data_IF_954149658019
#
_entry.id   IF_954149658019
#
_cell.length_a   1.000
_cell.length_b   1.000
_cell.length_c   1.000
_cell.angle_alpha   90.00
_cell.angle_beta   90.00
_cell.angle_gamma   90.00
#
_symmetry.space_group_name_H-M   'P 1'
#
loop_
_entity.id
_entity.type
_entity.pdbx_description
1 polymer ?
#
# COMPACT_ATOMS: atom_id res chain seq x y z
N UNK A 1 -19.89 27.29 -11.69
CA UNK A 1 -19.02 27.01 -10.17
C UNK A 1 -19.77 25.94 -9.71
N UNK A 2 -21.00 26.37 -9.10
CA UNK A 2 -22.03 25.42 -8.34
C UNK A 2 -22.08 24.22 -8.44
N UNK A 3 -22.24 23.34 -9.88
CA UNK A 3 -22.21 22.28 -10.45
C UNK A 3 -21.10 21.34 -10.16
N UNK A 4 -19.75 21.62 -10.04
CA UNK A 4 -18.23 22.03 -9.92
C UNK A 4 -18.35 21.18 -8.67
N UNK A 5 -18.46 22.65 -7.55
CA UNK A 5 -18.61 21.96 -6.28
C UNK A 5 -19.27 21.02 -5.51
N UNK A 6 -20.61 20.66 -5.99
CA UNK A 6 -21.68 19.94 -5.99
C UNK A 6 -21.17 18.22 -5.74
N UNK A 7 -19.87 18.33 -6.91
CA UNK A 7 -19.11 17.28 -7.61
C UNK A 7 -18.23 16.97 -6.35
N UNK A 8 -17.41 17.54 -6.20
CA UNK A 8 -16.54 17.59 -5.02
C UNK A 8 -16.70 16.97 -3.62
N UNK A 9 -17.94 17.89 -3.69
CA UNK A 9 -18.80 17.03 -2.01
C UNK A 9 -19.09 15.75 -2.30
N UNK A 10 -19.49 15.21 -3.40
CA UNK A 10 -20.07 14.08 -3.69
C UNK A 10 -19.06 13.39 -3.37
N UNK A 11 -17.99 13.32 -3.93
CA UNK A 11 -16.16 12.43 -3.91
C UNK A 11 -16.17 12.29 -2.43
N UNK A 12 -16.13 13.68 -1.83
CA UNK A 12 -15.96 13.83 -0.51
C UNK A 12 -16.81 12.85 0.28
N UNK A 13 -17.91 12.56 -0.30
CA UNK A 13 -18.50 11.91 0.50
C UNK A 13 -18.47 10.26 0.66
N UNK A 14 -17.96 10.28 -0.59
CA UNK A 14 -18.01 8.88 -0.82
C UNK A 14 -16.88 8.19 -0.68
N UNK A 15 -15.67 8.84 -0.39
CA UNK A 15 -14.64 8.75 0.86
C UNK A 15 -14.39 8.89 1.83
N UNK A 16 -15.38 9.14 3.05
CA UNK A 16 -15.94 8.78 4.52
C UNK A 16 -15.31 7.36 4.80
N UNK A 17 -15.31 6.41 4.27
CA UNK A 17 -15.35 4.71 4.37
C UNK A 17 -13.65 4.71 4.65
N UNK A 18 -12.82 5.49 3.93
CA UNK A 18 -11.48 5.66 3.72
C UNK A 18 -11.25 5.76 4.95
N UNK A 19 -11.78 7.22 5.26
CA UNK A 19 -10.95 7.79 6.51
C UNK A 19 -10.95 7.12 7.76
N UNK A 20 -12.11 6.35 7.95
CA UNK A 20 -12.30 5.25 9.40
C UNK A 20 -11.02 4.33 9.21
N UNK A 21 -10.85 3.78 7.94
CA UNK A 21 -9.64 2.60 7.80
C UNK A 21 -8.59 3.73 8.06
N UNK A 22 -8.20 4.99 7.40
CA UNK A 22 -7.21 5.71 7.40
C UNK A 22 -6.29 6.49 8.39
N UNK A 23 -7.51 6.52 9.57
CA UNK A 23 -7.21 6.87 10.93
C UNK A 23 -6.01 6.23 11.94
N UNK A 24 -6.79 5.13 12.08
CA UNK A 24 -6.32 4.39 13.15
C UNK A 24 -4.79 3.42 12.36
N UNK A 25 -4.66 3.21 11.19
CA UNK A 25 -3.36 2.97 10.44
C UNK A 25 -2.83 4.03 10.00
N UNK A 26 -2.90 5.15 10.22
CA UNK A 26 -2.09 6.28 10.00
C UNK A 26 -1.41 6.31 11.81
N UNK A 27 -2.02 6.47 12.61
CA UNK A 27 -1.89 6.76 14.19
C UNK A 27 -0.72 5.81 14.55
N UNK A 28 -1.12 4.07 13.88
CA UNK A 28 -0.35 3.19 13.84
C UNK A 28 1.06 3.51 13.55
N UNK A 29 1.21 3.83 12.23
CA UNK A 29 2.24 4.55 11.51
C UNK A 29 3.07 5.21 11.97
N UNK A 30 2.73 6.42 12.25
CA UNK A 30 3.13 7.81 12.89
C UNK A 30 3.76 6.85 14.76
N UNK A 31 3.36 6.41 15.63
CA UNK A 31 3.23 5.52 16.48
C UNK A 31 5.11 4.84 16.13
N UNK A 32 4.59 3.94 15.38
CA UNK A 32 5.75 2.87 14.71
C UNK A 32 7.30 3.41 14.50
N UNK A 33 7.07 4.81 13.84
CA UNK A 33 7.99 6.00 13.26
C UNK A 33 8.66 6.03 14.63
N UNK A 34 7.84 6.07 15.34
CA UNK A 34 8.60 6.71 16.52
C UNK A 34 9.51 5.75 17.52
N UNK A 35 8.40 4.89 17.73
CA UNK A 35 8.95 3.51 18.39
C UNK A 35 10.06 3.31 17.88
N UNK A 36 10.81 3.04 16.06
CA UNK A 36 11.80 2.69 15.71
C UNK A 36 12.82 3.59 15.68
N UNK A 37 12.52 5.15 15.92
CA UNK A 37 13.50 5.71 16.24
C UNK A 37 13.72 6.55 15.35
N UNK A 38 12.94 6.40 13.91
CA UNK A 38 12.77 7.68 12.96
C UNK A 38 12.20 8.60 13.17
N UNK A 39 13.17 9.80 12.57
CA UNK A 39 12.97 10.89 12.93
C UNK A 39 11.39 11.48 12.53
N UNK A 40 10.94 12.71 12.85
CA UNK A 40 9.38 12.99 12.36
C UNK A 40 9.87 13.91 10.71
N UNK A 41 11.11 13.91 10.03
CA UNK A 41 11.37 14.03 9.00
C UNK A 41 10.95 12.97 8.41
N UNK A 42 11.27 11.66 8.34
CA UNK A 42 10.62 9.91 8.36
C UNK A 42 9.50 10.25 7.98
N UNK A 43 9.24 10.13 9.16
CA UNK A 43 7.44 10.11 9.11
C UNK A 43 6.45 10.88 8.10
N UNK A 44 6.64 12.13 7.85
CA UNK A 44 6.50 13.26 7.19
C UNK A 44 6.29 12.77 5.61
N UNK A 45 7.73 12.91 5.57
CA UNK A 45 8.11 12.82 3.81
C UNK A 45 7.33 11.02 3.51
N UNK A 46 7.23 10.40 4.41
CA UNK A 46 7.36 8.91 3.86
C UNK A 46 5.16 9.28 3.72
N UNK A 47 4.82 9.75 4.46
CA UNK A 47 3.28 10.43 4.73
C UNK A 47 2.83 11.19 3.47
N UNK A 48 3.77 12.15 3.02
CA UNK A 48 3.16 12.96 2.08
C UNK A 48 3.91 12.97 0.87
N UNK A 49 5.08 12.44 0.65
CA UNK A 49 5.49 11.91 -0.98
C UNK A 49 5.53 10.82 -1.41
N UNK A 50 5.95 9.26 -0.39
CA UNK A 50 5.75 8.09 -0.39
C UNK A 50 4.08 8.05 -0.71
N UNK A 51 3.15 8.04 -0.02
CA UNK A 51 1.40 8.07 -0.04
C UNK A 51 0.94 6.75 -0.30
N UNK A 52 1.90 5.31 0.06
CA UNK A 52 1.49 4.24 -0.44
C UNK A 52 1.67 3.50 1.37
N UNK A 53 0.47 3.02 1.91
CA UNK A 53 0.50 2.68 3.42
C UNK A 53 1.39 1.22 3.41
N UNK A 54 1.18 0.29 2.57
CA UNK A 54 1.66 -0.61 2.75
C UNK A 54 3.54 -0.51 2.21
N UNK A 55 3.71 0.20 1.30
CA UNK A 55 5.30 0.53 1.18
C UNK A 55 5.70 1.61 2.59
N UNK A 56 4.94 2.36 3.02
CA UNK A 56 5.50 2.95 4.23
C UNK A 56 6.02 1.90 5.81
N UNK A 57 4.49 0.88 5.64
CA UNK A 57 5.38 0.05 6.66
C UNK A 57 6.33 -0.50 6.52
N UNK A 58 6.44 -1.12 5.10
CA UNK A 58 7.46 -1.96 4.47
C UNK A 58 8.63 -1.51 4.67
N UNK A 59 8.81 0.01 4.76
CA UNK A 59 9.77 1.27 4.91
C UNK A 59 10.32 0.86 5.99
N UNK A 60 9.57 0.81 6.77
CA UNK A 60 10.06 1.23 8.40
C UNK A 60 10.79 0.04 8.48
N UNK A 61 10.06 -1.09 8.34
CA UNK A 61 10.78 -2.68 8.19
C UNK A 61 12.24 -2.21 7.70
N UNK A 62 12.75 -2.42 6.73
CA UNK A 62 13.71 -2.28 6.26
C UNK A 62 14.53 -1.19 6.91
N UNK A 63 14.26 -0.01 6.97
CA UNK A 63 15.31 0.63 7.56
C UNK A 63 15.74 0.69 8.92
N UNK A 64 14.94 -0.13 9.71
CA UNK A 64 15.09 -1.24 10.97
C UNK A 64 16.42 -2.03 10.97
N UNK A 65 15.92 -2.63 9.68
CA UNK A 65 16.53 -4.07 8.78
C UNK A 65 17.99 -3.80 8.88
N UNK A 66 18.26 -2.40 8.78
CA UNK A 66 19.71 -1.38 7.99
C UNK A 66 19.58 -2.35 6.20
N UNK A 67 18.28 -2.92 5.87
CA UNK A 67 18.72 -2.60 4.20
C UNK A 67 19.09 -1.36 3.90
N UNK A 68 20.12 -2.36 2.30
CA UNK A 68 20.41 -0.77 1.59
C UNK A 68 19.55 -0.02 0.73
N UNK A 69 20.14 1.23 0.43
CA UNK A 69 18.90 2.03 -0.16
C UNK A 69 18.17 1.81 -1.55
N UNK A 70 19.30 1.38 -1.51
CA UNK A 70 18.92 0.74 -3.51
C UNK A 70 17.79 -0.60 -3.70
N UNK A 71 18.16 -1.40 -2.24
CA UNK A 71 16.95 -2.19 -2.06
C UNK A 71 15.90 -2.01 -1.40
N UNK A 72 15.93 -0.92 -0.47
CA UNK A 72 14.77 -0.37 -0.71
C UNK A 72 13.89 0.09 -1.46
N UNK A 73 14.55 1.25 -2.47
CA UNK A 73 13.86 1.54 -3.80
C UNK A 73 13.37 0.55 -4.43
N UNK A 74 14.04 -0.44 -5.04
CA UNK A 74 13.92 -1.42 -5.64
C UNK A 74 12.47 -2.39 -5.11
N UNK A 75 12.22 -2.49 -4.06
CA UNK A 75 11.46 -3.25 -3.67
C UNK A 75 9.82 -2.11 -3.21
N UNK A 76 10.11 -0.92 -2.52
CA UNK A 76 9.20 0.06 -3.22
C UNK A 76 8.55 0.67 -4.24
N UNK A 77 9.26 0.46 -5.51
CA UNK A 77 9.20 0.29 -6.98
C UNK A 77 8.34 -0.87 -7.35
N UNK A 78 8.53 -2.14 -6.83
CA UNK A 78 8.06 -3.27 -7.41
C UNK A 78 6.83 -3.11 -6.25
N UNK A 79 6.39 -3.21 -5.29
CA UNK A 79 4.58 -3.11 -4.40
C UNK A 79 4.48 -2.24 -4.99
N UNK A 80 4.79 -1.21 -5.42
CA UNK A 80 3.84 0.37 -6.07
C UNK A 80 3.67 0.05 -7.61
N UNK A 81 4.08 -0.91 -8.17
CA UNK A 81 3.98 -1.08 -10.06
C UNK A 81 2.33 -1.59 -10.20
N UNK A 82 1.82 -2.03 -8.73
CA UNK A 82 0.35 -2.31 -9.22
C UNK A 82 -1.12 -0.86 -9.25
N UNK A 83 -0.03 0.01 -8.86
CA UNK A 83 -0.80 1.83 -8.41
C UNK A 83 -0.33 2.19 -10.21
N UNK A 84 0.35 2.04 -10.63
CA UNK A 84 0.93 2.35 -12.74
C UNK A 84 -0.08 1.28 -12.74
N UNK A 85 -0.79 0.10 -12.87
CA UNK A 85 -1.49 -0.52 -13.64
C UNK A 85 -3.02 -0.01 -13.00
N UNK A 86 -3.52 0.73 -12.30
CA UNK A 86 -4.81 0.74 -11.74
C UNK A 86 -4.74 2.38 -12.11
N UNK A 87 -3.69 3.09 -12.16
CA UNK A 87 -3.50 4.61 -12.65
C UNK A 87 -3.98 4.39 -14.15
N UNK A 88 -3.39 4.03 -14.89
CA UNK A 88 -3.54 3.14 -16.47
C UNK A 88 -5.11 2.79 -16.77
N UNK A 89 -5.35 1.98 -15.52
CA UNK A 89 -6.83 1.79 -16.30
C UNK A 89 -7.83 2.78 -15.75
N UNK A 90 -7.95 3.69 -14.58
CA UNK A 90 -8.78 4.97 -15.12
C UNK A 90 -8.07 5.90 -15.60
N UNK A 91 -7.03 6.17 -15.89
CA UNK A 91 -6.85 6.47 -17.41
C UNK A 91 -7.38 6.15 -18.71
N UNK A 92 -7.78 4.70 -19.31
CA UNK A 92 -8.21 4.12 -20.37
C UNK A 92 -9.66 4.26 -20.22
N UNK A 93 -10.54 4.38 -18.79
CA UNK A 93 -12.00 3.96 -18.35
C UNK A 93 -12.83 5.26 -18.35
N UNK A 94 -12.30 6.40 -18.02
CA UNK A 94 -12.27 7.91 -18.00
C UNK A 94 -12.14 8.99 -18.52
N UNK A 95 -12.85 9.38 -20.01
CA UNK A 95 -12.81 10.39 -20.75
C UNK A 95 -13.17 11.62 -20.02
N UNK A 96 -13.62 11.33 -18.99
CA UNK A 96 -14.11 12.84 -18.12
C UNK A 96 -13.15 13.52 -17.26
N UNK A 97 -12.01 12.74 -17.17
CA UNK A 97 -10.77 13.82 -16.48
C UNK A 97 -10.02 14.49 -17.22
N UNK A 98 -9.66 15.42 -16.73
CA UNK A 98 -8.95 16.49 -17.66
C UNK A 98 -7.57 16.06 -17.41
N UNK A 99 -7.10 15.87 -18.80
CA UNK A 99 -5.54 15.34 -18.72
C UNK A 99 -3.93 16.45 -17.96
N UNK A 100 -4.70 17.61 -18.02
CA UNK A 100 -3.50 17.99 -16.80
C UNK A 100 -4.35 17.80 -15.75
N UNK A 101 -4.64 17.12 -15.04
CA UNK A 101 -5.08 16.83 -13.70
C UNK A 101 -4.63 15.38 -13.57
N UNK A 102 -4.41 14.29 -14.79
CA UNK A 102 -3.73 12.98 -14.29
C UNK A 102 -2.67 12.84 -13.30
N UNK A 103 -1.41 13.64 -13.46
CA UNK A 103 -0.46 13.60 -12.58
C UNK A 103 -0.85 13.42 -10.87
N UNK A 104 -1.65 14.37 -10.55
CA UNK A 104 -2.26 14.80 -9.02
C UNK A 104 -3.23 13.59 -8.96
N UNK A 105 -4.35 13.06 -10.01
CA UNK A 105 -4.98 11.94 -9.81
C UNK A 105 -4.46 10.79 -10.00
N UNK A 106 -2.79 10.25 -10.60
CA UNK A 106 -2.12 9.05 -10.35
C UNK A 106 -1.06 9.02 -8.96
N UNK A 107 -0.83 10.21 -8.70
CA UNK A 107 -0.12 10.62 -7.29
C UNK A 107 -0.97 10.03 -6.39
N UNK A 108 -2.08 10.59 -6.14
CA UNK A 108 -3.04 10.29 -4.89
C UNK A 108 -3.75 9.39 -5.06
N UNK A 109 -3.66 8.22 -6.13
CA UNK A 109 -4.33 7.46 -6.18
C UNK A 109 -4.18 6.25 -5.10
N UNK A 110 -4.66 5.36 -4.69
CA UNK A 110 -4.44 4.54 -3.31
C UNK A 110 -5.74 3.01 -3.72
N UNK A 111 -5.37 2.21 -3.67
CA UNK A 111 -6.26 0.55 -3.60
C UNK A 111 -8.11 1.14 -3.16
N UNK A 112 -7.75 1.86 -1.88
CA UNK A 112 -9.67 2.30 -1.75
C UNK A 112 -9.96 3.20 -2.43
N UNK A 113 -8.86 4.49 -2.81
CA UNK A 113 -9.65 5.30 -4.11
C UNK A 113 -9.85 4.64 -5.21
N UNK A 114 -9.26 3.87 -5.67
CA UNK A 114 -9.57 3.79 -7.08
C UNK A 114 -10.37 2.34 -7.12
N UNK A 115 -11.01 1.11 -6.13
CA UNK A 115 -12.05 1.07 -5.88
C UNK A 115 -13.35 1.62 -5.48
N UNK A 116 -13.23 2.55 -4.67
CA UNK A 116 -14.30 3.83 -5.50
C UNK A 116 -14.69 4.18 -6.72
N UNK A 117 -13.92 4.74 -7.13
CA UNK A 117 -13.98 5.17 -8.63
C UNK A 117 -14.47 4.27 -9.37
N UNK A 118 -14.16 3.24 -9.69
CA UNK A 118 -14.15 1.62 -9.72
C UNK A 118 -15.85 1.38 -10.22
N UNK A 119 -16.01 1.50 -8.97
CA UNK A 119 -17.72 1.62 -8.48
C UNK A 119 -18.51 2.34 -9.01
N UNK A 120 -18.55 3.89 -9.10
CA UNK A 120 -18.97 4.69 -9.54
C UNK A 120 -18.44 5.40 -10.56
N UNK A 121 -18.10 4.59 -11.79
CA UNK A 121 -17.84 4.95 -13.46
C UNK A 121 -18.64 5.85 -14.07
N UNK A 122 -19.41 5.69 -13.72
CA UNK A 122 -20.22 7.05 -13.86
C UNK A 122 -20.26 8.32 -13.67
N UNK A 123 -19.96 8.32 -12.56
CA UNK A 123 -19.94 9.70 -11.43
C UNK A 123 -18.60 10.32 -11.66
N UNK A 124 -17.29 9.25 -12.42
CA UNK A 124 -16.26 9.53 -11.97
C UNK A 124 -16.21 11.15 -13.24
N UNK A 125 -15.53 11.93 -12.59
CA UNK A 125 -14.64 13.59 -13.52
C UNK A 125 -13.89 13.80 -12.46
N UNK A 126 -12.90 14.96 -12.98
CA UNK A 126 -12.08 15.57 -12.55
C UNK A 126 -12.41 15.89 -10.87
N UNK A 127 -13.21 16.62 -10.26
CA UNK A 127 -13.82 17.31 -9.77
C UNK A 127 -13.90 15.86 -8.72
N UNK A 128 -15.01 15.14 -8.83
CA UNK A 128 -15.31 13.70 -8.12
C UNK A 128 -14.29 12.81 -7.78
N UNK A 129 -13.03 12.61 -8.80
CA UNK A 129 -11.98 12.02 -8.31
C UNK A 129 -11.18 12.68 -7.08
N UNK A 130 -10.72 13.65 -7.54
CA UNK A 130 -10.83 14.79 -6.83
C UNK A 130 -10.69 14.91 -5.33
N UNK A 131 -12.48 14.87 -5.07
CA UNK A 131 -13.23 14.77 -4.07
C UNK A 131 -12.44 13.49 -3.18
N UNK A 132 -12.78 12.53 -3.95
CA UNK A 132 -12.17 11.11 -3.43
C UNK A 132 -10.93 10.64 -2.86
N UNK A 133 -10.17 11.53 -3.55
CA UNK A 133 -8.74 11.91 -3.18
C UNK A 133 -7.93 12.41 -1.81
N UNK A 134 -7.79 13.78 -2.17
CA UNK A 134 -7.87 14.70 -1.56
C UNK A 134 -8.07 14.73 -0.22
N UNK A 135 -8.67 14.23 0.55
CA UNK A 135 -9.31 14.12 2.09
C UNK A 135 -8.67 12.92 2.37
N UNK A 136 -8.67 11.75 1.89
CA UNK A 136 -7.86 11.06 2.60
C UNK A 136 -6.28 11.19 2.71
N UNK A 137 -5.72 11.54 1.67
CA UNK A 137 -4.34 11.97 1.55
C UNK A 137 -3.93 12.66 3.19
N UNK A 138 -4.94 13.98 3.14
CA UNK A 138 -4.63 14.80 4.27
C UNK A 138 -4.77 13.70 5.47
N UNK A 139 -5.76 13.19 5.62
CA UNK A 139 -6.12 12.21 6.91
C UNK A 139 -5.02 11.48 6.89
N UNK A 140 -4.20 10.57 6.18
CA UNK A 140 -3.18 9.97 6.31
C UNK A 140 -1.92 10.79 7.11
N UNK A 141 -1.89 11.77 6.64
CA UNK A 141 -0.87 12.81 6.42
C UNK A 141 -0.50 13.29 8.12
N UNK A 142 -1.86 13.46 8.33
CA UNK A 142 -2.30 14.59 9.57
C UNK A 142 -2.19 13.44 10.37
N UNK A 143 -2.73 12.48 10.62
CA UNK A 143 -2.75 11.44 11.71
C UNK A 143 -1.69 10.49 11.80
N UNK A 144 -0.28 10.24 11.10
CA UNK A 144 0.40 9.94 10.91
C UNK A 144 1.65 10.83 12.13
N UNK A 145 1.51 12.19 12.08
CA UNK A 145 1.79 13.62 12.76
C UNK A 145 1.68 13.30 14.06
N UNK A 146 0.25 13.10 13.82
CA UNK A 146 -0.29 13.05 15.38
C UNK A 146 -0.20 11.60 16.25
N UNK A 147 0.11 10.71 15.50
CA UNK A 147 0.32 9.01 15.80
C UNK A 147 1.79 9.17 16.46
N UNK A 148 3.00 9.83 15.50
CA UNK A 148 4.12 10.23 15.84
C UNK A 148 4.28 10.97 17.03
N UNK A 149 3.42 11.91 17.44
CA UNK A 149 3.74 12.95 18.75
C UNK A 149 3.14 12.05 20.33
N UNK A 150 2.06 11.06 19.85
CA UNK A 150 1.70 9.95 20.74
C UNK A 150 2.36 8.94 21.12
N UNK A 151 3.36 8.85 20.11
CA UNK A 151 4.24 7.94 20.41
C UNK A 151 5.34 8.07 21.67
N UNK A 152 5.78 9.50 21.73
CA UNK A 152 6.35 9.98 23.03
C UNK A 152 5.93 9.71 24.07
N UNK A 153 4.39 10.17 24.50
CA UNK A 153 3.76 9.33 25.70
C UNK A 153 3.47 8.06 26.27
N UNK A 154 3.77 6.87 24.85
CA UNK A 154 3.34 5.56 25.01
C UNK A 154 3.98 5.30 26.09
N UNK A 155 3.86 4.10 26.92
CA UNK A 155 4.90 3.80 27.80
C UNK A 155 5.36 1.95 26.57
N UNK A 156 6.55 1.66 27.47
CA UNK A 156 7.10 0.97 26.09
C UNK A 156 6.98 -0.55 26.17
N UNK A 157 6.11 -1.16 26.75
CA UNK A 157 5.20 -2.26 26.76
C UNK A 157 4.14 -1.69 25.69
N UNK A 158 3.55 -0.96 25.68
CA UNK A 158 2.42 -0.27 24.13
C UNK A 158 3.35 -0.61 23.24
N UNK A 159 4.31 0.44 23.26
CA UNK A 159 5.62 0.82 22.15
C UNK A 159 5.65 -0.78 20.93
N UNK A 160 5.93 -1.21 22.31
CA UNK A 160 6.58 -3.52 21.73
C UNK A 160 5.36 -3.93 21.08
N UNK A 161 3.77 -3.67 21.55
CA UNK A 161 2.83 -3.88 21.50
C UNK A 161 2.34 -3.53 19.53
N UNK A 162 2.69 -2.42 19.22
CA UNK A 162 2.30 -1.89 18.00
C UNK A 162 3.96 -2.45 17.35
N UNK A 163 4.74 -2.83 17.82
CA UNK A 163 5.97 -3.55 16.51
C UNK A 163 5.50 -5.01 16.04
N UNK A 164 4.68 -5.51 17.13
CA UNK A 164 4.22 -6.99 16.54
C UNK A 164 2.87 -6.42 15.87
N UNK A 165 2.43 -5.37 16.53
CA UNK A 165 1.16 -5.14 15.32
C UNK A 165 1.07 -5.15 13.88
N UNK A 166 2.60 -4.82 13.86
CA UNK A 166 3.11 -4.39 12.12
C UNK A 166 2.48 -5.89 11.73
N UNK A 167 3.42 -6.85 12.41
CA UNK A 167 3.01 -8.23 11.68
C UNK A 167 1.86 -8.25 11.36
N UNK A 168 1.03 -8.20 12.40
CA UNK A 168 -0.69 -8.67 12.63
C UNK A 168 -1.27 -8.20 11.14
N UNK A 169 -0.36 -6.93 11.04
CA UNK A 169 -1.25 -6.12 9.52
C UNK A 169 -1.18 -6.52 8.45
N UNK A 170 -0.09 -7.06 8.48
CA UNK A 170 0.51 -7.95 6.96
C UNK A 170 -0.34 -9.11 6.92
N UNK A 171 -0.59 -9.86 8.03
CA UNK A 171 -1.04 -11.23 8.08
C UNK A 171 -3.14 -10.36 7.74
N UNK A 172 -3.28 -9.55 8.70
CA UNK A 172 -4.92 -9.49 8.24
C UNK A 172 -4.63 -8.64 6.68
N UNK A 173 -4.18 -8.64 6.14
CA UNK A 173 -4.37 -7.97 4.88
C UNK A 173 -3.75 -9.10 3.88
N UNK A 174 -3.31 -10.69 4.30
CA UNK A 174 -2.72 -12.00 3.49
C UNK A 174 -3.91 -12.75 3.61
N UNK A 175 -4.58 -12.95 4.68
CA UNK A 175 -5.65 -13.63 5.14
C UNK A 175 -6.63 -13.73 4.05
N UNK A 176 -7.35 -12.77 3.77
CA UNK A 176 -8.13 -12.96 3.02
C UNK A 176 -8.14 -12.98 1.71
N UNK A 177 -6.74 -12.47 1.10
CA UNK A 177 -6.98 -13.05 0.11
C UNK A 177 -6.68 -14.97 -0.05
N UNK A 178 -6.04 -15.20 0.88
CA UNK A 178 -5.29 -16.47 1.00
C UNK A 178 -6.52 -17.38 1.30
N UNK A 179 -7.49 -17.19 2.01
CA UNK A 179 -8.89 -17.99 1.83
C UNK A 179 -9.58 -17.98 0.54
N UNK A 180 -9.62 -16.96 0.03
CA UNK A 180 -10.55 -16.88 -0.92
C UNK A 180 -9.83 -17.84 -2.71
N UNK A 181 -8.50 -17.22 -3.12
CA UNK A 181 -7.99 -18.64 -3.76
C UNK A 181 -6.80 -19.37 -3.32
N UNK A 182 -6.95 -20.51 -4.13
CA UNK A 182 -5.93 -21.15 -3.58
C UNK A 182 -4.22 -21.35 -4.25
N UNK A 183 -4.42 -20.49 -5.20
CA UNK A 183 -3.22 -19.98 -5.85
C UNK A 183 -2.22 -18.80 -4.87
N UNK A 184 -3.12 -18.32 -4.32
CA UNK A 184 -2.65 -17.26 -3.52
C UNK A 184 -2.11 -17.91 -2.16
N UNK A 185 -2.26 -19.23 -1.83
CA UNK A 185 -1.52 -20.20 -0.95
C UNK A 185 -0.27 -21.05 -1.45
N UNK A 186 -0.41 -21.13 -3.08
CA UNK A 186 0.57 -21.44 -3.31
C UNK A 186 1.61 -21.04 -3.52
N UNK A 187 1.54 -19.48 -3.98
CA UNK A 187 2.35 -18.62 -4.12
C UNK A 187 3.17 -18.32 -2.71
N UNK A 188 2.40 -17.97 -1.66
CA UNK A 188 2.81 -17.64 -0.51
C UNK A 188 3.89 -18.70 0.62
N UNK A 189 3.35 -19.73 -0.04
CA UNK A 189 4.28 -20.65 0.29
C UNK A 189 5.49 -20.73 -0.44
N UNK A 190 5.69 -21.09 -1.58
CA UNK A 190 6.56 -20.94 -2.72
C UNK A 190 7.67 -19.66 -2.31
N UNK A 191 6.80 -18.62 -1.87
CA UNK A 191 7.35 -17.47 -1.85
C UNK A 191 8.34 -17.11 -0.01
N UNK A 192 7.85 -17.96 1.11
CA UNK A 192 8.05 -17.93 2.14
C UNK A 192 9.18 -19.21 1.88
N UNK A 193 9.10 -20.55 1.06
CA UNK A 193 10.04 -21.58 0.99
C UNK A 193 11.76 -20.53 0.08
N UNK A 194 11.36 -19.97 -0.86
CA UNK A 194 12.39 -19.03 -1.73
C UNK A 194 12.88 -18.15 -0.89
N UNK A 195 12.08 -17.64 0.03
CA UNK A 195 12.94 -16.95 1.03
C UNK A 195 14.14 -17.50 2.18
N UNK A 196 13.38 -18.84 2.34
CA UNK A 196 14.55 -19.49 3.53
C UNK A 196 15.46 -19.98 3.02
N UNK A 197 15.27 -20.24 2.19
CA UNK A 197 16.53 -21.13 1.08
C UNK A 197 17.66 -19.89 1.14
N UNK A 198 17.03 -18.89 0.07
CA UNK A 198 17.83 -17.74 0.08
C UNK A 198 18.70 -17.24 1.62
N UNK A 199 18.18 -17.35 2.43
CA UNK A 199 18.31 -16.71 4.05
C UNK A 199 19.18 -17.48 4.90
N UNK A 200 19.32 -19.05 4.54
CA UNK A 200 20.25 -20.29 4.85
C UNK A 200 21.57 -20.04 3.76
N UNK A 201 21.19 -19.81 2.77
CA UNK A 201 22.24 -20.28 1.91
C UNK A 201 23.52 -18.51 2.28
N UNK A 202 22.97 -17.83 2.73
CA UNK A 202 23.50 -16.86 3.51
C UNK A 202 24.53 -15.94 2.01
N UNK A 203 24.42 -15.82 0.96
CA UNK A 203 24.71 -15.49 -0.06
C UNK A 203 24.92 -14.14 -0.33
N UNK A 204 23.63 -13.69 -0.05
CA UNK A 204 23.55 -12.10 -0.47
C UNK A 204 23.59 -11.16 0.80
N UNK A 205 24.38 -10.04 1.13
CA UNK A 205 24.70 -9.16 1.79
C UNK A 205 23.22 -8.44 2.50
N UNK A 206 23.09 -8.12 3.33
CA UNK A 206 21.94 -8.16 4.47
C UNK A 206 20.85 -7.19 4.11
N UNK A 207 19.66 -8.01 3.81
CA UNK A 207 18.54 -7.04 3.27
C UNK A 207 18.55 -7.47 1.41
N UNK A 208 19.68 -7.59 1.36
CA UNK A 208 19.33 -8.01 -0.50
C UNK A 208 18.55 -9.31 -0.37
N UNK A 209 18.58 -10.40 0.47
CA UNK A 209 17.90 -11.88 0.55
C UNK A 209 16.36 -11.68 0.26
N UNK A 210 15.92 -10.39 0.90
CA UNK A 210 14.10 -10.20 0.81
C UNK A 210 13.88 -9.59 -0.49
N UNK A 211 14.70 -8.72 -0.85
CA UNK A 211 14.72 -8.55 -2.34
C UNK A 211 14.73 -9.79 -3.66
N UNK A 212 15.80 -10.43 -3.24
CA UNK A 212 16.05 -11.07 -4.53
C UNK A 212 14.98 -12.41 -4.28
N UNK A 213 14.50 -12.22 -3.13
CA UNK A 213 13.10 -13.42 -2.77
C UNK A 213 11.84 -12.89 -2.98
N UNK A 214 11.76 -11.61 -3.63
CA UNK A 214 10.29 -11.30 -3.50
C UNK A 214 10.65 -10.74 -5.63
N UNK A 215 11.54 -10.67 -6.15
CA UNK A 215 11.77 -11.09 -7.39
C UNK A 215 11.80 -12.74 -7.74
N UNK A 216 11.90 -13.05 -7.20
CA UNK A 216 12.01 -14.60 -7.72
C UNK A 216 10.77 -15.33 -7.53
N UNK A 217 10.26 -15.04 -6.12
CA UNK A 217 8.77 -15.26 -6.15
C UNK A 217 7.84 -14.64 -7.20
N UNK A 218 7.93 -13.23 -7.70
CA UNK A 218 7.00 -12.51 -8.67
C UNK A 218 7.07 -13.84 -9.96
N UNK A 219 8.45 -14.16 -10.29
CA UNK A 219 8.34 -15.02 -11.17
C UNK A 219 8.09 -16.18 -11.17
N UNK A 220 8.23 -16.59 -9.96
CA UNK A 220 7.14 -18.12 -9.78
C UNK A 220 6.10 -17.58 -9.82
N UNK A 221 5.49 -17.29 -9.06
CA UNK A 221 3.99 -16.80 -8.63
C UNK A 221 3.06 -16.78 -10.23
N UNK A 222 4.05 -15.57 -11.34
CA UNK A 222 3.25 -15.96 -12.56
C UNK A 222 2.98 -17.24 -13.32
N UNK A 223 4.21 -18.24 -13.18
CA UNK A 223 3.78 -19.66 -13.47
C UNK A 223 2.81 -20.26 -12.88
N UNK A 224 2.44 -19.78 -11.68
CA UNK A 224 1.55 -20.86 -11.25
C UNK A 224 0.57 -20.73 -11.18
N UNK A 225 0.18 -18.98 -11.36
CA UNK A 225 -1.29 -18.56 -11.77
C UNK A 225 -1.41 -18.77 -13.47
N UNK A 226 -0.63 -18.77 -14.13
CA UNK A 226 -1.00 -19.65 -15.74
C UNK A 226 -1.48 -20.63 -15.81
N UNK A 227 -0.91 -21.98 -14.39
CA UNK A 227 -1.28 -22.76 -15.22
C UNK A 227 -3.05 -23.00 -14.19
N UNK A 228 -3.55 -22.34 -13.52
CA UNK A 228 -5.11 -22.14 -12.83
C UNK A 228 -5.65 -21.40 -14.14
N UNK A 229 -5.05 -20.65 -14.83
CA UNK A 229 -6.05 -20.11 -15.99
C UNK A 229 -6.07 -21.38 -17.30
N UNK A 230 -5.81 -22.16 -17.25
CA UNK A 230 -5.95 -23.13 -18.35
C UNK A 230 -6.67 -24.53 -17.45
N UNK A 231 -6.43 -24.67 -16.31
CA UNK A 231 -7.66 -25.81 -15.86
C UNK A 231 -9.05 -25.56 -15.71
N UNK A 232 -9.20 -23.88 -15.41
CA UNK A 232 -10.43 -23.26 -15.22
C UNK A 232 -10.92 -23.79 -16.97
N UNK A 233 -10.08 -23.67 -17.93
CA UNK A 233 -10.80 -23.71 -19.37
C UNK A 233 -11.07 -25.39 -19.92
N UNK A 234 -10.57 -26.61 -19.08
CA UNK A 234 -10.75 -27.92 -19.40
C UNK A 234 -11.69 -28.21 -18.72
N UNK A 235 -12.14 -27.26 -17.44
CA UNK A 235 -13.91 -28.07 -16.71
C UNK A 235 -14.68 -26.89 -17.47
N UNK A 236 -15.15 -25.94 -18.78
CA UNK A 236 -16.15 -25.50 -19.08
C UNK A 236 -16.30 -26.53 -20.78
#
# INVERSE_FOLDING_TARGET
>A
MKSKTNKFLLGVRHSIPIWIGYIPSAITFGILCNTNSLGLCHAFLSSFVLYSGAAQFMLVGFLTASVPILGIAVSVFLLNTRLFLMSATIGATVDKVNHKAFPIVGWLLTDESFSILSFNKEKVNTSFTLGVQIPPYFIWGIFTLVGYFLGDFLPNNIKVAFSVGLLGLFIALLVPNVRKHLVTVRIVIATAIIYFIIYCLNIFPLGWDIVFSIIISSIVGIFLIGDETLEDKEEE
#
